data_IF_398224660800
#
_entry.id   IF_398224660800
#
_cell.length_a   1.000
_cell.length_b   1.000
_cell.length_c   1.000
_cell.angle_alpha   90.00
_cell.angle_beta   90.00
_cell.angle_gamma   90.00
#
_symmetry.space_group_name_H-M   'P 1'
#
loop_
_entity.id
_entity.type
_entity.pdbx_description
1 polymer ?
#
# COMPACT_ATOMS: atom_id res chain seq x y z
N UNK A 1 11.82 -9.66 13.97
CA UNK A 1 11.91 -9.50 15.73
C UNK A 1 11.73 -8.35 16.22
N UNK A 2 10.51 -7.97 17.11
CA UNK A 2 10.60 -7.16 18.17
C UNK A 2 11.85 -6.62 18.67
N UNK A 3 12.14 -5.42 18.59
CA UNK A 3 13.68 -5.13 19.34
C UNK A 3 13.24 -4.78 21.07
N UNK A 4 14.00 -4.32 21.83
CA UNK A 4 14.41 -3.79 22.71
C UNK A 4 13.79 -2.22 23.02
N UNK A 5 12.34 -1.63 22.99
CA UNK A 5 12.04 -0.67 23.64
C UNK A 5 12.96 0.32 23.78
N UNK A 6 13.96 0.39 24.41
CA UNK A 6 15.11 1.95 24.54
C UNK A 6 15.90 1.74 23.59
N UNK A 7 15.94 0.76 22.32
CA UNK A 7 17.03 0.99 21.00
C UNK A 7 15.92 1.81 19.84
N UNK A 8 16.74 2.09 18.83
CA UNK A 8 16.38 3.53 17.98
C UNK A 8 15.06 2.10 17.20
N UNK A 9 15.67 1.10 16.69
CA UNK A 9 14.71 -0.07 16.27
C UNK A 9 13.77 -0.44 16.92
N UNK A 10 13.85 -0.75 18.05
CA UNK A 10 12.61 -0.95 18.67
C UNK A 10 11.52 0.26 18.89
N UNK A 11 12.18 1.30 18.88
CA UNK A 11 11.18 2.78 19.06
C UNK A 11 10.44 2.93 17.88
N UNK A 12 11.07 2.81 16.72
CA UNK A 12 11.04 2.80 15.13
C UNK A 12 9.14 1.67 15.27
N UNK A 13 10.01 0.53 15.58
CA UNK A 13 8.89 -0.42 15.09
C UNK A 13 7.65 -0.36 16.03
N UNK A 14 7.68 0.45 17.11
CA UNK A 14 6.40 0.85 18.11
C UNK A 14 5.55 2.22 17.28
N UNK A 15 6.07 2.96 16.28
CA UNK A 15 5.13 4.51 16.13
C UNK A 15 5.78 5.22 16.63
N UNK A 16 6.87 4.89 17.80
CA UNK A 16 6.95 6.53 18.75
C UNK A 16 7.62 7.32 18.31
N UNK A 17 7.00 8.74 18.41
CA UNK A 17 7.66 9.96 17.63
C UNK A 17 9.07 10.47 18.12
N UNK A 18 9.54 9.79 19.24
CA UNK A 18 11.25 9.74 19.76
C UNK A 18 12.04 9.06 19.16
N UNK A 19 11.77 8.09 18.45
CA UNK A 19 11.96 7.30 17.19
C UNK A 19 12.50 8.03 15.61
N UNK A 20 11.64 8.69 15.94
CA UNK A 20 11.06 9.46 14.45
C UNK A 20 12.54 10.64 15.01
N UNK A 21 12.12 11.50 15.93
CA UNK A 21 13.42 12.38 16.23
C UNK A 21 15.03 11.93 16.01
N UNK A 22 15.19 10.71 16.86
CA UNK A 22 16.18 10.33 16.68
C UNK A 22 17.00 9.71 15.55
N UNK A 23 16.01 8.85 14.22
CA UNK A 23 16.58 8.76 13.39
C UNK A 23 17.41 9.76 12.42
N UNK A 24 16.52 11.22 12.35
CA UNK A 24 17.26 11.95 11.74
C UNK A 24 18.34 12.54 12.11
N UNK A 25 18.90 12.10 13.36
CA UNK A 25 20.80 12.31 13.66
C UNK A 25 21.31 11.04 13.75
N UNK A 26 20.87 10.09 13.30
CA UNK A 26 21.26 8.77 13.15
C UNK A 26 21.78 8.37 11.63
N UNK A 27 23.00 8.45 11.50
CA UNK A 27 23.61 7.92 9.98
C UNK A 27 22.70 6.37 9.86
N UNK A 28 22.53 5.71 8.48
CA UNK A 28 21.94 4.56 8.78
C UNK A 28 20.46 4.11 9.25
N UNK A 29 19.55 5.05 10.22
CA UNK A 29 18.63 4.91 10.56
C UNK A 29 17.61 4.18 9.73
N UNK A 30 17.76 4.80 8.04
CA UNK A 30 16.51 4.30 7.65
C UNK A 30 16.54 3.29 7.00
N UNK A 31 17.78 2.23 7.28
CA UNK A 31 17.86 0.91 7.56
C UNK A 31 16.91 -0.04 8.36
N UNK A 32 16.64 0.62 9.61
CA UNK A 32 15.39 0.15 10.40
C UNK A 32 14.26 0.25 10.09
N UNK A 33 14.04 1.60 9.10
CA UNK A 33 12.54 2.02 8.40
C UNK A 33 12.11 0.96 7.75
N UNK A 34 13.12 0.67 6.35
CA UNK A 34 13.24 -0.10 5.53
C UNK A 34 12.73 -2.03 6.35
N UNK A 35 13.43 -2.29 7.23
CA UNK A 35 13.22 -3.04 8.19
C UNK A 35 11.71 -3.46 8.97
N UNK A 36 11.02 -2.21 9.34
CA UNK A 36 9.84 -2.46 9.63
C UNK A 36 8.68 -2.22 8.63
N UNK A 37 9.23 -1.71 7.40
CA UNK A 37 8.26 -1.69 6.49
C UNK A 37 8.01 -3.10 5.67
N UNK A 38 9.06 -3.38 5.33
CA UNK A 38 9.17 -5.22 4.35
C UNK A 38 8.99 -6.39 6.02
N UNK A 39 8.66 -6.34 7.05
CA UNK A 39 8.50 -7.10 7.93
C UNK A 39 7.67 -6.34 9.33
N UNK A 40 6.49 -6.02 8.84
CA UNK A 40 5.16 -5.10 9.85
C UNK A 40 5.79 -5.67 10.88
N UNK A 41 6.15 -4.82 11.83
CA UNK A 41 6.36 -5.30 13.36
C UNK A 41 4.63 -5.29 14.03
N UNK A 42 3.66 -4.59 13.86
CA UNK A 42 2.65 -4.79 14.38
C UNK A 42 2.02 -5.84 14.98
N UNK A 43 1.81 -5.97 16.34
CA UNK A 43 1.23 -6.92 17.09
C UNK A 43 -0.41 -7.74 16.12
N UNK A 44 -0.85 -6.50 16.14
CA UNK A 44 -2.48 -6.79 15.33
C UNK A 44 -2.52 -5.72 13.92
N UNK A 45 -2.55 -6.16 12.87
CA UNK A 45 -2.73 -5.34 11.51
C UNK A 45 -3.53 -4.63 11.74
N UNK A 46 -4.78 -5.63 11.75
CA UNK A 46 -6.54 -4.65 12.02
C UNK A 46 -6.68 -3.66 12.74
N UNK A 47 -5.70 -3.83 14.31
CA UNK A 47 -6.26 -2.35 15.18
C UNK A 47 -5.50 -1.41 15.00
N UNK A 48 -4.28 -1.19 14.22
CA UNK A 48 -3.08 -0.60 14.34
C UNK A 48 -3.05 0.03 12.74
N UNK A 49 -2.74 1.18 12.84
CA UNK A 49 -1.94 2.03 11.54
C UNK A 49 -0.97 2.49 11.68
N UNK A 50 0.18 2.10 10.65
CA UNK A 50 1.41 2.73 10.72
C UNK A 50 2.18 3.03 9.56
N UNK A 51 1.03 3.16 8.55
CA UNK A 51 1.88 3.12 7.17
C UNK A 51 2.04 4.60 7.02
N UNK A 52 1.35 5.57 7.76
CA UNK A 52 1.50 7.15 7.52
C UNK A 52 3.10 7.66 8.07
N UNK A 53 2.99 6.85 9.56
CA UNK A 53 4.34 6.94 10.26
C UNK A 53 5.20 6.51 9.85
N UNK A 54 5.24 5.33 8.70
CA UNK A 54 6.73 5.18 8.22
C UNK A 54 6.95 5.55 6.45
N UNK A 55 5.84 6.22 5.89
CA UNK A 55 5.65 7.13 4.61
C UNK A 55 6.03 8.74 4.99
N UNK A 56 6.09 9.22 6.17
CA UNK A 56 6.36 10.21 6.77
C UNK A 56 7.86 10.67 7.47
N UNK A 57 8.05 9.13 8.01
CA UNK A 57 9.95 9.10 8.06
C UNK A 57 10.92 8.83 6.47
N UNK A 58 10.23 8.23 5.66
CA UNK A 58 10.83 8.30 4.64
C UNK A 58 11.04 9.27 3.80
N UNK A 59 10.11 10.29 3.70
CA UNK A 59 10.10 11.83 3.41
C UNK A 59 10.91 12.38 4.15
N UNK A 60 10.94 12.02 5.51
CA UNK A 60 11.33 13.39 6.62
C UNK A 60 13.39 12.88 6.50
N UNK A 61 13.58 11.51 6.02
CA UNK A 61 15.32 11.08 5.83
C UNK A 61 15.25 11.32 4.51
N UNK A 62 14.37 11.32 3.51
CA UNK A 62 14.88 11.55 2.24
C UNK A 62 14.63 9.88 1.69
N UNK A 63 14.53 8.92 2.37
CA UNK A 63 14.83 7.69 1.58
C UNK A 63 14.03 7.40 0.25
N UNK A 64 14.29 6.60 -0.43
CA UNK A 64 13.40 6.27 -1.95
C UNK A 64 12.67 4.99 -1.09
N UNK A 65 11.93 5.37 -2.63
CA UNK A 65 10.84 4.01 -2.77
C UNK A 65 11.41 2.72 -3.30
N UNK A 66 12.14 2.73 -3.80
CA UNK A 66 12.90 1.35 -4.61
C UNK A 66 13.24 0.31 -3.72
N UNK A 67 13.93 0.10 -2.41
CA UNK A 67 14.33 -0.67 -1.67
C UNK A 67 12.77 -1.26 -1.02
N UNK A 68 11.60 -0.11 -1.15
CA UNK A 68 9.91 -1.07 -0.37
C UNK A 68 9.26 -2.03 -1.39
N UNK A 69 9.63 -1.18 -2.89
CA UNK A 69 9.27 -1.45 -4.21
C UNK A 69 9.68 -3.03 -4.67
N UNK A 70 10.91 -3.53 -4.32
CA UNK A 70 11.89 -4.36 -4.35
C UNK A 70 11.34 -5.66 -3.52
N UNK A 71 10.56 -4.93 -2.14
CA UNK A 71 9.63 -6.28 -1.24
C UNK A 71 8.62 -6.77 -2.31
N UNK A 72 7.99 -5.79 -2.67
CA UNK A 72 6.66 -6.52 -3.46
C UNK A 72 6.75 -7.45 -3.95
N UNK A 73 8.08 -7.60 -4.88
CA UNK A 73 8.56 -8.78 -5.89
C UNK A 73 9.10 -9.72 -5.29
N UNK A 74 9.30 -9.99 -3.96
CA UNK A 74 10.20 -10.88 -3.66
C UNK A 74 9.44 -12.58 -3.81
N UNK A 75 10.55 -13.42 -4.29
CA UNK A 75 9.74 -14.44 -4.42
C UNK A 75 8.96 -15.32 -3.22
N UNK A 76 9.49 -14.70 -2.19
CA UNK A 76 8.29 -15.51 -0.98
C UNK A 76 7.07 -14.99 -1.58
N UNK A 77 6.50 -13.78 -1.87
CA UNK A 77 5.47 -13.97 -2.02
C UNK A 77 3.87 -15.27 -2.86
N UNK A 78 4.96 -16.11 -3.22
CA UNK A 78 3.98 -17.35 -4.02
C UNK A 78 4.18 -18.26 -2.89
N UNK A 79 4.65 -18.35 -1.57
CA UNK A 79 4.97 -19.41 -1.00
C UNK A 79 5.17 -18.88 0.26
N UNK A 80 4.82 -18.27 1.18
CA UNK A 80 4.55 -17.48 2.09
C UNK A 80 2.75 -18.01 2.43
N UNK A 81 2.71 -18.08 3.53
CA UNK A 81 0.80 -18.10 3.37
C UNK A 81 0.71 -16.77 4.48
N UNK A 82 1.36 -16.12 4.77
CA UNK A 82 1.32 -14.59 5.14
C UNK A 82 0.53 -13.41 4.36
N UNK A 83 -1.33 -13.91 4.19
CA UNK A 83 -1.61 -12.45 3.14
C UNK A 83 -1.35 -11.49 3.42
N UNK A 84 -0.55 -10.76 4.58
CA UNK A 84 -0.53 -9.46 4.68
C UNK A 84 0.97 -9.06 4.87
N UNK A 85 1.82 -9.64 4.22
CA UNK A 85 3.28 -9.53 4.09
C UNK A 85 3.55 -8.61 3.31
N UNK A 86 2.89 -7.86 2.41
CA UNK A 86 2.91 -6.61 1.55
C UNK A 86 1.76 -5.50 1.94
N UNK A 87 1.00 -5.92 2.37
CA UNK A 87 -0.11 -4.55 3.04
C UNK A 87 0.75 -3.42 3.80
N UNK A 88 1.62 -3.60 4.55
CA UNK A 88 2.15 -2.44 5.00
C UNK A 88 3.20 -1.29 4.08
N UNK A 89 3.37 -2.06 3.04
CA UNK A 89 4.51 -2.31 1.40
C UNK A 89 3.92 -1.42 1.09
N UNK A 90 2.81 -1.90 0.70
CA UNK A 90 1.78 -0.98 -0.22
C UNK A 90 1.09 0.29 0.30
N UNK A 91 0.27 0.13 1.71
CA UNK A 91 -0.42 0.85 2.01
C UNK A 91 0.58 2.21 2.53
N UNK A 92 2.29 2.06 2.36
CA UNK A 92 3.38 3.41 2.52
C UNK A 92 3.63 3.87 1.44
N UNK A 93 3.35 3.00 -0.02
CA UNK A 93 3.76 3.54 -1.17
C UNK A 93 2.31 4.41 -1.76
N UNK A 94 1.11 4.04 -1.20
CA UNK A 94 0.34 4.45 -1.08
C UNK A 94 -0.13 6.35 -0.94
N UNK A 95 0.77 5.97 0.84
CA UNK A 95 0.63 7.28 1.79
C UNK A 95 1.64 8.18 1.16
N UNK A 96 3.33 7.78 0.47
CA UNK A 96 3.99 8.20 -0.34
C UNK A 96 3.30 8.94 -1.30
N UNK A 97 2.76 8.55 -2.26
CA UNK A 97 1.65 9.57 -3.14
C UNK A 97 0.71 10.58 -2.54
N UNK A 98 -0.01 10.55 -1.50
CA UNK A 98 -0.52 11.47 -1.00
C UNK A 98 0.45 12.54 -0.53
N UNK A 99 1.84 12.53 0.10
CA UNK A 99 2.51 13.00 0.54
C UNK A 99 3.26 13.47 -0.85
N UNK A 100 2.77 13.56 -2.12
CA UNK A 100 3.80 14.27 -3.25
C UNK A 100 4.78 13.13 -3.77
N UNK A 101 5.39 12.53 -3.16
CA UNK A 101 6.15 11.12 -3.71
C UNK A 101 5.76 10.38 -5.11
N UNK A 102 5.58 11.61 -6.04
CA UNK A 102 5.15 10.76 -7.00
C UNK A 102 5.38 9.46 -7.75
N UNK A 103 7.21 9.24 -7.63
CA UNK A 103 7.61 8.06 -7.83
C UNK A 103 7.58 6.37 -7.16
N UNK A 104 6.36 6.69 -6.24
CA UNK A 104 6.10 5.45 -5.50
C UNK A 104 4.83 5.05 -6.12
N UNK A 105 4.19 5.77 -7.21
CA UNK A 105 2.70 5.47 -7.75
C UNK A 105 3.37 4.28 -8.97
N UNK A 106 3.89 4.26 -9.56
CA UNK A 106 4.61 3.29 -10.33
C UNK A 106 4.88 1.67 -9.98
N UNK A 107 5.54 1.94 -8.63
CA UNK A 107 5.67 0.11 -8.43
C UNK A 107 4.43 -0.02 -7.81
N UNK A 108 3.45 0.62 -7.39
CA UNK A 108 2.05 0.27 -6.66
C UNK A 108 1.44 0.23 -7.97
N UNK A 109 1.35 0.88 -9.06
CA UNK A 109 0.46 0.67 -10.14
C UNK A 109 0.85 -1.35 -10.91
N UNK A 110 2.60 -0.73 -10.80
CA UNK A 110 3.07 -2.59 -11.42
C UNK A 110 2.47 -3.89 -10.91
N UNK A 111 2.45 -3.50 -9.27
CA UNK A 111 2.20 -4.34 -8.28
C UNK A 111 1.17 -4.81 -8.94
N UNK A 112 0.11 -3.75 -8.93
CA UNK A 112 -1.09 -4.32 -9.42
C UNK A 112 -1.67 -4.99 -10.80
N UNK A 113 -0.70 -5.10 -11.66
CA UNK A 113 -0.81 -5.75 -12.94
C UNK A 113 -0.25 -7.15 -12.35
N UNK A 114 1.00 -7.39 -11.68
CA UNK A 114 1.39 -8.29 -11.96
C UNK A 114 1.78 -9.17 -11.10
N UNK A 115 1.46 -8.42 -9.37
CA UNK A 115 2.13 -8.58 -7.78
C UNK A 115 0.90 -10.13 -7.63
N UNK A 116 1.25 -10.54 -6.39
CA UNK A 116 0.74 -12.01 -6.00
C UNK A 116 -0.48 -11.28 -5.11
N UNK A 117 -0.06 -9.97 -4.40
CA UNK A 117 -1.65 -9.47 -4.07
C UNK A 117 -2.08 -8.41 -4.83
N UNK A 118 -1.96 -8.45 -5.97
CA UNK A 118 -2.28 -7.37 -6.99
C UNK A 118 -3.71 -7.00 -6.41
N UNK A 119 -4.69 -7.72 -5.81
CA UNK A 119 -6.21 -6.76 -5.57
C UNK A 119 -6.26 -5.93 -4.23
N UNK A 120 -5.19 -6.16 -3.52
CA UNK A 120 -4.77 -5.18 -2.29
C UNK A 120 -4.51 -3.98 -3.21
N UNK A 121 -3.32 -3.93 -4.03
CA UNK A 121 -2.69 -2.93 -5.06
C UNK A 121 -3.38 -1.77 -5.60
N UNK A 122 -4.81 -2.94 -6.18
CA UNK A 122 -5.61 -2.17 -6.85
C UNK A 122 -6.60 -1.17 -5.82
N UNK A 123 -6.49 -1.93 -4.40
CA UNK A 123 -7.89 -1.41 -3.60
C UNK A 123 -7.08 -0.26 -3.41
N UNK A 124 -5.81 0.13 -2.74
CA UNK A 124 -5.17 1.18 -2.38
C UNK A 124 -4.60 1.79 -3.29
N UNK A 125 -5.23 1.81 -4.73
CA UNK A 125 -4.81 2.82 -5.66
C UNK A 125 -6.46 3.70 -6.02
N UNK A 126 -7.62 2.84 -5.76
CA UNK A 126 -8.53 3.14 -5.88
C UNK A 126 -8.98 4.34 -4.98
N UNK A 127 -8.41 4.23 -3.68
CA UNK A 127 -8.03 4.68 -2.40
C UNK A 127 -7.21 6.05 -2.74
N UNK A 128 -6.93 6.36 -3.57
CA UNK A 128 -6.03 7.29 -4.27
C UNK A 128 -7.04 8.32 -5.14
N UNK A 129 -7.97 7.73 -5.35
CA UNK A 129 -8.99 8.40 -5.88
C UNK A 129 -8.37 9.46 -7.70
N UNK A 130 -7.48 8.61 -7.68
CA UNK A 130 -6.88 9.47 -9.16
C UNK A 130 -6.64 8.91 -10.25
N UNK A 131 -7.89 8.64 -11.35
CA UNK A 131 -8.46 8.05 -12.94
C UNK A 131 -6.93 7.99 -13.30
N UNK A 132 -5.76 8.90 -13.16
CA UNK A 132 -4.67 8.31 -14.21
C UNK A 132 -3.72 7.66 -13.97
N UNK A 133 -4.04 7.50 -12.29
CA UNK A 133 -2.82 6.40 -11.91
C UNK A 133 -3.25 4.83 -11.93
N UNK A 134 -4.50 4.77 -12.55
CA UNK A 134 -5.33 3.50 -12.77
C UNK A 134 -5.88 3.05 -14.33
N UNK A 135 -4.82 4.17 -15.32
CA UNK A 135 -5.46 3.72 -16.45
C UNK A 135 -5.00 2.28 -17.13
N UNK A 136 -5.86 1.70 -17.25
CA UNK A 136 -5.93 0.41 -17.85
C UNK A 136 -6.22 -0.73 -17.08
N UNK A 137 -6.30 -0.61 -15.32
CA UNK A 137 -6.44 -1.28 -14.74
C UNK A 137 -7.86 -2.10 -14.74
N UNK A 138 -8.62 -1.40 -15.15
CA UNK A 138 -10.21 -1.34 -15.35
C UNK A 138 -10.38 -2.67 -16.36
N UNK A 139 -9.37 -3.34 -17.28
CA UNK A 139 -9.04 -4.12 -18.29
C UNK A 139 -8.94 -5.75 -17.08
N UNK A 140 -7.73 -5.38 -16.54
CA UNK A 140 -7.31 -6.12 -15.56
C UNK A 140 -8.47 -6.73 -14.61
N UNK A 141 -9.07 -6.18 -13.60
CA UNK A 141 -10.11 -6.01 -12.56
C UNK A 141 -11.35 -6.67 -13.32
N UNK A 142 -11.65 -6.32 -14.65
CA UNK A 142 -13.02 -7.04 -15.55
C UNK A 142 -12.40 -8.21 -15.95
N UNK A 143 -11.20 -8.77 -16.01
CA UNK A 143 -10.85 -9.91 -16.13
C UNK A 143 -10.64 -10.91 -15.40
N UNK A 144 -9.93 -10.53 -14.18
CA UNK A 144 -9.49 -11.21 -13.07
C UNK A 144 -10.74 -11.38 -11.86
N UNK A 145 -11.67 -10.54 -11.61
CA UNK A 145 -12.42 -10.15 -10.27
C UNK A 145 -13.68 -11.12 -11.13
N UNK A 146 -14.53 -11.70 -10.47
CA UNK A 146 -15.81 -12.16 -10.12
C UNK A 146 -16.68 -11.23 -9.67
N UNK A 147 -18.10 -11.20 -9.77
CA UNK A 147 -19.25 -10.36 -9.02
C UNK A 147 -18.60 -10.12 -7.67
N UNK A 148 -18.51 -10.85 -6.73
CA UNK A 148 -18.50 -10.54 -5.36
C UNK A 148 -17.18 -10.09 -5.40
N UNK A 149 -15.75 -10.00 -6.01
CA UNK A 149 -14.55 -9.54 -5.75
C UNK A 149 -14.85 -8.14 -6.21
N UNK A 150 -15.59 -7.55 -7.36
CA UNK A 150 -16.23 -6.43 -7.68
C UNK A 150 -16.99 -5.55 -6.55
N UNK A 151 -17.92 -6.37 -5.78
CA UNK A 151 -19.00 -5.59 -4.67
C UNK A 151 -17.75 -5.28 -3.86
N UNK A 152 -16.51 -5.99 -3.51
CA UNK A 152 -15.56 -5.64 -2.52
C UNK A 152 -14.85 -4.67 -2.58
N UNK A 153 -14.42 -4.12 -3.72
CA UNK A 153 -13.39 -3.53 -4.57
C UNK A 153 -14.39 -2.11 -4.97
N UNK A 154 -15.89 -2.04 -5.26
CA UNK A 154 -15.85 -0.61 -5.27
C UNK A 154 -16.45 0.41 -3.89
N UNK A 155 -16.25 1.02 -3.27
CA UNK A 155 -16.49 1.90 -2.07
C UNK A 155 -17.90 2.22 -2.19
N UNK A 156 -18.17 2.27 -0.87
CA UNK A 156 -19.56 2.61 -0.32
C UNK A 156 -19.87 4.27 -0.58
N UNK A 157 -18.83 4.91 -1.58
CA UNK A 157 -19.00 6.02 -1.81
C UNK A 157 -18.60 6.69 -2.73
N UNK A 158 -19.18 7.58 -3.54
CA UNK A 158 -18.70 8.06 -5.04
C UNK A 158 -17.37 8.15 -4.73
N UNK A 159 -16.58 7.42 -6.34
CA UNK A 159 -15.19 7.25 -6.16
C UNK A 159 -14.81 7.34 -7.47
N UNK A 160 -14.24 8.27 -7.93
CA UNK A 160 -13.87 9.00 -9.24
C UNK A 160 -13.04 7.72 -10.28
N UNK A 161 -12.27 6.98 -9.67
CA UNK A 161 -11.43 5.96 -10.39
C UNK A 161 -13.10 4.50 -10.81
N UNK A 162 -13.95 4.53 -9.98
CA UNK A 162 -14.95 3.62 -9.92
C UNK A 162 -15.86 4.27 -11.60
N UNK A 163 -16.00 5.61 -10.93
CA UNK A 163 -16.80 5.83 -11.57
C UNK A 163 -15.79 5.79 -13.60
N UNK A 164 -14.74 6.43 -13.84
CA UNK A 164 -14.03 6.21 -14.84
C UNK A 164 -14.23 4.78 -15.47
N UNK A 165 -13.94 3.84 -14.73
CA UNK A 165 -13.87 2.78 -15.32
C UNK A 165 -15.59 1.90 -15.44
N UNK A 166 -16.56 2.33 -14.86
CA UNK A 166 -17.82 1.94 -15.19
C UNK A 166 -18.27 2.56 -16.49
N UNK A 167 -17.23 3.59 -16.92
CA UNK A 167 -17.84 4.35 -17.96
C UNK A 167 -16.96 3.32 -19.45
N UNK A 168 -16.57 2.41 -19.24
CA UNK A 168 -15.67 2.02 -19.89
C UNK A 168 -15.82 0.75 -19.68
N UNK A 169 -16.20 -0.14 -18.84
CA UNK A 169 -16.38 -1.79 -18.64
C UNK A 169 -17.48 -1.83 -18.34
N UNK A 170 -18.47 -2.71 -18.92
CA UNK A 170 -19.90 -3.03 -18.60
C UNK A 170 -20.10 -3.83 -17.29
N UNK A 171 -19.15 -4.67 -16.76
CA UNK A 171 -18.91 -5.43 -15.87
C UNK A 171 -18.95 -4.35 -14.16
N UNK A 172 -18.05 -3.66 -14.43
CA UNK A 172 -18.16 -2.52 -13.51
C UNK A 172 -18.96 -1.87 -13.18
N UNK A 173 -19.86 -1.47 -14.23
CA UNK A 173 -20.71 -0.30 -14.49
C UNK A 173 -22.18 -1.09 -13.72
N UNK A 174 -22.35 -2.44 -14.00
CA UNK A 174 -23.13 -3.68 -13.35
C UNK A 174 -23.01 -3.80 -12.02
N UNK A 175 -21.68 -3.98 -11.48
CA UNK A 175 -21.51 -4.13 -9.69
C UNK A 175 -21.97 -2.68 -9.41
N UNK A 176 -21.19 -1.40 -9.91
CA UNK A 176 -21.75 -0.16 -9.63
C UNK A 176 -23.24 0.05 -9.36
N UNK A 177 -23.89 -0.39 -10.39
CA UNK A 177 -25.34 -0.17 -10.12
C UNK A 177 -25.70 -0.99 -8.73
N UNK A 178 -25.48 -2.08 -8.95
CA UNK A 178 -25.93 -3.05 -7.65
C UNK A 178 -25.98 -2.19 -6.41
N UNK A 179 -24.58 -1.90 -6.23
CA UNK A 179 -24.28 -1.52 -4.73
C UNK A 179 -25.49 0.18 -4.38
N UNK A 180 -25.82 0.67 -5.38
CA UNK A 180 -26.48 1.89 -5.55
C UNK A 180 -27.92 1.70 -5.60
N UNK A 181 -28.62 -0.02 -5.46
CA UNK A 181 -29.49 -0.01 -5.74
C UNK A 181 -30.36 -0.09 -3.89
#
# INVERSE_FOLDING_TARGET
MLESAGTLHGQLQRGLGRGARRAADIRGAGEYVYACVRRDPRWDRQCESRRLYYARLMVDLELPAGPVAEHLFDPSDHTDPDEWRVDLALGVLADLVRLSRREAAAPLRRYAEEGAQWFDAVVELIDLEDPSLTAGLDDVVAARCDDADLALLIPGRSNPVIEAWAARQPRVAAALARQRA
#
